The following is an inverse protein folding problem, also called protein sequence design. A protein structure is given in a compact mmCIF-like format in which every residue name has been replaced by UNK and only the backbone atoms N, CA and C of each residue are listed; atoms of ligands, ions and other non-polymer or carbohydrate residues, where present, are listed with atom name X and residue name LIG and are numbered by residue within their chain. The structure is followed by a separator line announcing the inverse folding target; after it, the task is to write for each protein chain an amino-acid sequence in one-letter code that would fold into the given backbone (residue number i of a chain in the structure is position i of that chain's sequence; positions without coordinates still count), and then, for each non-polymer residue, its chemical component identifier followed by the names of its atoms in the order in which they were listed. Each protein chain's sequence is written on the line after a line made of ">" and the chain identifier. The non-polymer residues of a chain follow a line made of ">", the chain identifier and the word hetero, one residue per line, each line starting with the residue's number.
data_IF_201109018245
#
_entry.id   IF_201109018245
#
_cell.length_a   1.000
_cell.length_b   1.000
_cell.length_c   1.000
_cell.angle_alpha   90.00
_cell.angle_beta   90.00
_cell.angle_gamma   90.00
#
_symmetry.space_group_name_H-M   'P 1'
#
loop_
_entity.id
_entity.type
_entity.pdbx_description
1 polymer ?
#
# COMPACT_ATOMS: atom_id res chain seq x y z
N UNK A 1 10.04 28.09 -11.22
CA UNK A 1 9.54 27.71 -11.58
C UNK A 1 8.47 28.55 -12.43
N UNK A 2 7.56 28.43 -13.06
CA UNK A 2 6.37 29.08 -13.85
C UNK A 2 5.25 29.70 -12.92
N UNK A 3 4.96 30.85 -12.84
CA UNK A 3 3.76 31.41 -12.01
C UNK A 3 2.52 31.06 -12.23
N UNK A 4 2.34 30.23 -13.48
CA UNK A 4 1.22 29.95 -13.95
C UNK A 4 0.95 28.42 -13.52
N UNK A 5 1.68 28.04 -12.53
CA UNK A 5 1.31 26.07 -11.78
C UNK A 5 1.38 26.60 -10.53
N UNK A 6 -0.26 25.63 -10.36
CA UNK A 6 -0.61 25.76 -8.80
C UNK A 6 -0.01 25.00 -7.94
N UNK A 7 0.27 23.47 -8.51
CA UNK A 7 0.61 22.34 -8.25
C UNK A 7 2.07 21.52 -8.58
N UNK A 8 2.63 21.99 -7.93
CA UNK A 8 4.40 20.94 -7.50
C UNK A 8 4.59 19.55 -7.10
N UNK A 9 4.64 19.03 -7.95
CA UNK A 9 5.33 17.52 -7.77
C UNK A 9 7.03 17.66 -7.24
N UNK A 10 7.45 17.05 -6.58
CA UNK A 10 8.66 16.66 -6.60
C UNK A 10 9.07 15.50 -6.06
N UNK A 11 9.77 14.58 -6.62
CA UNK A 11 10.49 13.64 -6.24
C UNK A 11 11.50 13.56 -5.52
N UNK A 12 11.98 12.84 -4.65
CA UNK A 12 13.29 12.97 -3.28
C UNK A 12 14.36 13.38 -4.29
N UNK A 13 14.88 14.05 -2.97
CA UNK A 13 16.16 14.28 -3.55
C UNK A 13 17.56 13.71 -2.84
N UNK A 14 18.39 13.74 -3.17
CA UNK A 14 19.56 12.44 -3.13
C UNK A 14 20.69 13.70 -2.08
N UNK A 15 20.78 15.10 -2.66
CA UNK A 15 21.66 15.73 -2.43
C UNK A 15 20.82 17.08 -1.85
N UNK A 16 21.74 17.81 -1.63
CA UNK A 16 21.73 19.39 -1.39
C UNK A 16 21.39 20.12 -2.29
N UNK A 17 20.06 20.71 -2.43
CA UNK A 17 19.75 21.69 -3.47
C UNK A 17 20.43 22.38 -3.61
N UNK A 18 20.53 23.53 -5.23
CA UNK A 18 21.14 24.80 -5.10
C UNK A 18 20.40 25.84 -4.53
N UNK A 19 21.29 26.86 -3.88
CA UNK A 19 20.33 28.33 -3.59
C UNK A 19 19.14 28.31 -4.17
N UNK A 20 19.34 28.28 -4.98
CA UNK A 20 18.21 29.21 -5.98
C UNK A 20 17.12 28.21 -6.39
N UNK A 21 17.13 26.85 -6.36
CA UNK A 21 16.12 25.45 -6.47
C UNK A 21 15.26 25.44 -5.27
N UNK A 22 16.28 25.66 -3.53
CA UNK A 22 15.65 25.78 -2.86
C UNK A 22 14.80 26.76 -2.01
N UNK A 23 15.15 28.10 -2.46
CA UNK A 23 14.48 29.36 -2.40
C UNK A 23 13.13 30.14 -3.57
N UNK A 24 13.42 29.17 -4.73
CA UNK A 24 12.09 28.90 -5.55
C UNK A 24 11.00 27.83 -5.02
N UNK A 25 11.65 26.97 -5.09
CA UNK A 25 10.50 25.97 -4.02
C UNK A 25 9.70 26.61 -2.48
N UNK A 26 10.36 27.39 -1.22
CA UNK A 26 10.79 28.01 -0.56
C UNK A 26 9.13 29.16 -0.77
N UNK A 27 9.71 29.91 -2.10
CA UNK A 27 8.47 31.04 -2.69
C UNK A 27 7.23 30.45 -2.85
N UNK A 28 7.62 28.82 -3.84
CA UNK A 28 6.48 28.48 -3.68
C UNK A 28 5.34 28.23 -2.94
N UNK A 29 5.68 27.78 -1.68
CA UNK A 29 4.68 27.44 -1.15
C UNK A 29 4.53 28.64 -0.27
N UNK A 30 5.27 30.39 -0.24
CA UNK A 30 4.99 31.24 0.45
C UNK A 30 4.36 31.95 -0.47
N UNK A 31 3.88 31.83 -1.14
CA UNK A 31 3.10 32.39 -2.39
C UNK A 31 1.53 31.56 -2.69
N UNK A 32 1.42 30.57 -1.80
CA UNK A 32 0.07 30.40 -1.58
C UNK A 32 -0.29 29.16 -1.79
N UNK A 33 0.69 28.63 -2.85
CA UNK A 33 0.60 27.15 -3.51
C UNK A 33 0.91 25.69 -3.18
N UNK A 34 0.34 24.45 -3.80
CA UNK A 34 1.09 23.47 -3.16
C UNK A 34 1.76 22.67 -3.41
N UNK A 35 2.71 21.61 -2.56
CA UNK A 35 3.40 21.31 -3.27
C UNK A 35 3.22 19.78 -2.65
N UNK A 36 3.49 18.72 -3.34
CA UNK A 36 3.75 17.03 -3.26
C UNK A 36 5.03 16.81 -3.03
N UNK A 37 5.45 16.54 -1.86
CA UNK A 37 6.98 16.14 -2.07
C UNK A 37 7.45 14.69 -1.36
N UNK A 38 7.83 13.53 -2.19
CA UNK A 38 8.14 12.38 -2.21
C UNK A 38 9.21 12.36 -1.57
N UNK A 39 9.70 11.98 -0.06
CA UNK A 39 11.39 12.22 0.25
C UNK A 39 11.46 11.63 1.33
N UNK A 40 12.43 10.73 1.20
CA UNK A 40 13.04 9.63 2.27
C UNK A 40 14.04 9.92 3.33
N UNK A 41 13.78 9.88 4.09
CA UNK A 41 15.58 10.19 4.90
C UNK A 41 17.05 9.24 4.49
N UNK A 42 16.61 7.72 4.12
CA UNK A 42 18.04 7.61 3.65
C UNK A 42 17.74 7.02 2.28
N UNK A 43 18.65 6.35 1.66
CA UNK A 43 19.00 6.49 0.27
C UNK A 43 19.03 4.64 0.23
N UNK A 44 18.42 3.82 -0.70
CA UNK A 44 18.83 2.80 -0.22
C UNK A 44 19.53 1.93 -2.58
N UNK A 45 20.60 0.64 -1.24
CA UNK A 45 20.79 0.26 -3.19
C UNK A 45 20.88 -1.38 -2.41
N UNK A 46 19.89 -1.94 -3.36
CA UNK A 46 19.14 -3.07 -3.34
C UNK A 46 20.55 -3.94 -3.71
N UNK A 47 21.21 -3.46 -4.49
CA UNK A 47 22.51 -4.71 -4.86
C UNK A 47 23.31 -4.77 -4.06
N UNK A 48 24.12 -3.88 -3.10
CA UNK A 48 25.04 -3.91 -1.83
C UNK A 48 23.72 -4.11 -0.80
N UNK A 49 22.82 -4.17 -0.52
CA UNK A 49 21.92 -4.40 0.78
C UNK A 49 22.27 -3.52 1.24
N UNK A 50 22.43 -2.65 1.49
CA UNK A 50 22.65 -1.19 2.41
C UNK A 50 22.15 0.01 2.23
N UNK A 51 21.76 0.98 2.99
CA UNK A 51 20.98 1.69 2.74
C UNK A 51 22.16 3.03 3.96
N UNK A 52 21.82 4.53 3.58
CA UNK A 52 22.78 5.38 3.80
C UNK A 52 21.43 6.36 3.98
N UNK A 53 22.20 7.50 5.03
CA UNK A 53 21.65 8.55 5.54
C UNK A 53 21.49 9.58 4.37
N UNK A 54 20.48 10.04 4.01
CA UNK A 54 20.69 11.46 2.66
C UNK A 54 21.11 12.72 3.83
N UNK A 55 21.76 13.65 2.97
CA UNK A 55 22.48 14.81 3.51
C UNK A 55 21.75 15.90 2.20
N UNK A 56 20.68 16.45 2.96
CA UNK A 56 20.15 17.71 1.76
C UNK A 56 19.15 18.73 2.87
N UNK A 57 19.53 20.05 2.01
CA UNK A 57 18.69 21.07 2.60
C UNK A 57 17.53 21.07 2.78
N UNK A 58 16.69 20.13 1.93
CA UNK A 58 15.57 19.52 2.00
C UNK A 58 14.55 19.31 3.44
N UNK A 59 15.41 18.75 4.31
CA UNK A 59 15.01 18.73 5.38
C UNK A 59 14.90 19.70 6.27
N UNK A 60 15.42 20.58 6.33
CA UNK A 60 15.54 21.79 7.02
C UNK A 60 14.57 23.02 6.25
N UNK A 61 13.65 22.85 5.24
CA UNK A 61 12.16 23.14 4.58
C UNK A 61 10.88 22.25 5.20
N UNK A 62 11.33 21.11 4.80
CA UNK A 62 10.71 20.42 6.30
C UNK A 62 10.26 20.98 7.40
N UNK A 63 11.58 21.01 8.41
CA UNK A 63 11.28 20.97 9.43
C UNK A 63 10.23 22.95 9.52
N UNK A 64 10.85 23.44 9.08
CA UNK A 64 9.69 24.91 8.57
C UNK A 64 8.66 24.63 8.73
N UNK A 65 7.93 23.83 8.14
CA UNK A 65 6.72 23.50 7.79
C UNK A 65 6.11 22.09 9.14
N UNK A 66 6.80 21.95 9.85
CA UNK A 66 6.49 21.38 10.87
C UNK A 66 6.93 19.90 10.55
N UNK A 67 7.48 19.67 9.61
CA UNK A 67 7.45 18.03 9.40
C UNK A 67 9.41 17.24 9.88
N UNK A 68 9.32 16.50 10.85
CA UNK A 68 10.75 16.07 11.04
C UNK A 68 10.75 14.62 10.38
N UNK A 69 11.18 14.74 9.02
CA UNK A 69 11.92 13.53 8.53
C UNK A 69 13.00 13.00 9.22
N UNK A 70 12.79 11.81 9.38
CA UNK A 70 13.96 10.96 10.62
C UNK A 70 14.86 10.25 9.41
N UNK A 71 16.20 9.75 9.60
CA UNK A 71 17.12 9.25 8.89
C UNK A 71 17.21 7.77 9.20
N UNK A 72 16.34 6.99 9.15
CA UNK A 72 15.23 5.54 9.36
C UNK A 72 14.75 4.97 8.69
N UNK A 73 14.31 3.82 8.55
CA UNK A 73 13.52 3.09 7.88
C UNK A 73 12.26 2.46 8.85
N UNK A 74 11.04 2.72 8.18
CA UNK A 74 10.15 1.94 9.24
C UNK A 74 9.46 0.58 8.10
N UNK A 75 9.95 -0.55 9.22
CA UNK A 75 9.45 -1.77 9.49
C UNK A 75 7.54 -1.80 9.69
N UNK A 76 7.08 -2.80 8.74
CA UNK A 76 5.71 -3.18 9.24
C UNK A 76 6.08 -4.93 9.14
N UNK A 77 4.93 -5.39 10.12
CA UNK A 77 4.51 -6.65 9.57
C UNK A 77 3.38 -7.36 9.16
N UNK A 78 2.27 -5.70 8.31
CA UNK A 78 1.83 -6.38 7.49
C UNK A 78 2.77 -5.65 6.22
N UNK A 79 3.29 -6.84 5.09
CA UNK A 79 4.32 -6.13 4.04
C UNK A 79 4.27 -7.04 3.11
N UNK A 80 5.00 -6.83 2.03
CA UNK A 80 4.99 -7.44 0.72
C UNK A 80 6.17 -8.34 0.90
N UNK A 81 6.08 -9.27 -0.02
CA UNK A 81 7.43 -10.33 0.01
C UNK A 81 8.18 -10.51 -1.49
N UNK A 82 9.33 -10.51 -0.92
CA UNK A 82 10.42 -10.59 -1.60
C UNK A 82 11.31 -11.84 -2.15
N UNK A 83 11.33 -12.79 -3.29
CA UNK A 83 11.64 -14.13 -3.89
C UNK A 83 13.11 -13.69 -3.73
N UNK A 84 13.94 -14.55 -2.44
CA UNK A 84 15.01 -15.07 -2.59
C UNK A 84 15.73 -16.45 -2.70
N UNK A 85 16.70 -16.39 -3.27
CA UNK A 85 16.96 -17.84 -3.58
C UNK A 85 18.04 -18.51 -2.37
N UNK A 86 17.20 -19.64 -2.34
CA UNK A 86 17.29 -20.65 -1.05
C UNK A 86 18.29 -21.54 -1.77
N UNK A 87 19.46 -22.19 -1.25
CA UNK A 87 20.06 -23.15 -1.67
C UNK A 87 20.04 -24.20 -1.01
N UNK A 88 19.27 -25.38 -1.72
CA UNK A 88 19.00 -26.81 -1.01
C UNK A 88 19.47 -27.95 -1.88
N UNK A 89 21.22 -28.04 -1.62
CA UNK A 89 21.78 -29.03 -2.18
C UNK A 89 22.22 -28.39 -2.94
N UNK A 90 22.80 -29.23 -4.51
CA UNK A 90 23.02 -28.63 -5.58
C UNK A 90 21.76 -27.51 -6.77
N UNK A 91 20.71 -27.56 -5.62
CA UNK A 91 19.88 -27.10 -6.06
C UNK A 91 19.56 -25.13 -5.88
N UNK A 92 19.24 -24.13 -6.67
CA UNK A 92 18.76 -22.83 -6.18
C UNK A 92 17.16 -22.80 -6.04
N UNK A 93 16.84 -22.56 -5.11
CA UNK A 93 15.21 -22.51 -4.95
C UNK A 93 14.97 -20.96 -4.69
N UNK A 94 13.77 -20.57 -5.98
CA UNK A 94 13.21 -19.04 -4.93
C UNK A 94 11.99 -19.78 -4.24
N UNK A 95 12.30 -18.97 -2.84
CA UNK A 95 11.25 -18.82 -1.98
C UNK A 95 10.96 -17.60 -1.56
N UNK A 96 9.67 -17.22 -1.59
CA UNK A 96 9.19 -15.98 -0.95
C UNK A 96 9.22 -16.09 0.39
N UNK A 97 9.82 -14.23 1.02
CA UNK A 97 10.07 -13.98 2.29
C UNK A 97 9.55 -12.84 2.31
N UNK A 98 8.66 -13.04 3.29
CA UNK A 98 8.02 -11.71 4.06
C UNK A 98 9.19 -10.49 4.30
N UNK A 99 9.10 -9.45 3.65
CA UNK A 99 10.28 -8.34 3.54
C UNK A 99 9.38 -7.10 4.23
N UNK A 100 9.67 -7.20 5.55
CA UNK A 100 9.03 -5.42 6.42
C UNK A 100 9.33 -4.43 5.81
N UNK A 101 10.21 -4.24 5.15
CA UNK A 101 10.53 -2.58 4.27
C UNK A 101 9.41 -2.14 3.54
N UNK A 102 8.77 -3.10 3.07
CA UNK A 102 7.19 -3.17 2.29
C UNK A 102 6.27 -2.73 2.63
N UNK A 103 5.77 -2.19 3.23
CA UNK A 103 4.34 -2.38 4.12
C UNK A 103 3.56 -1.86 3.31
N UNK A 104 2.46 -2.32 3.49
CA UNK A 104 1.11 -2.54 3.24
C UNK A 104 0.40 -1.77 4.08
N UNK A 105 -0.03 -0.62 3.71
CA UNK A 105 -0.63 0.45 4.77
C UNK A 105 -2.02 0.37 4.37
N UNK A 106 -2.83 0.12 5.53
CA UNK A 106 -4.19 0.04 5.33
C UNK A 106 -5.00 1.18 7.05
N UNK A 107 -4.37 1.65 7.20
CA UNK A 107 -4.43 2.52 8.05
C UNK A 107 -4.94 3.71 7.89
N UNK A 108 -5.66 4.19 7.41
CA UNK A 108 -5.92 5.69 6.71
C UNK A 108 -6.62 6.83 8.04
N UNK A 109 -6.16 8.06 7.73
CA UNK A 109 -7.03 9.10 8.58
C UNK A 109 -8.36 9.26 7.15
N UNK A 110 -9.50 8.52 8.17
CA UNK A 110 -11.19 8.47 7.37
C UNK A 110 -11.62 9.74 6.82
N UNK A 111 -10.99 11.02 8.07
CA UNK A 111 -11.38 12.21 7.90
C UNK A 111 -11.05 12.76 6.60
N UNK A 112 -9.86 12.58 6.06
CA UNK A 112 -9.28 13.07 4.69
C UNK A 112 -9.79 12.68 3.70
N UNK A 113 -9.94 13.19 2.59
CA UNK A 113 -11.13 12.97 1.46
C UNK A 113 -9.74 11.86 0.06
N UNK A 114 -8.66 12.24 0.59
CA UNK A 114 -7.52 11.66 -0.35
C UNK A 114 -6.94 10.26 -0.19
N UNK A 115 -7.30 9.74 0.73
CA UNK A 115 -7.35 8.49 1.19
C UNK A 115 -8.22 7.76 2.11
N UNK A 116 -9.40 8.16 1.89
CA UNK A 116 -10.86 7.45 2.61
C UNK A 116 -11.05 6.56 2.61
N UNK A 117 -10.99 6.23 0.92
CA UNK A 117 -11.54 5.51 0.34
C UNK A 117 -10.64 4.03 -0.49
N UNK A 118 -9.52 4.89 0.24
CA UNK A 118 -8.36 4.12 -0.45
C UNK A 118 -8.57 2.26 0.49
N UNK A 119 -8.06 0.68 -0.22
CA UNK A 119 -7.97 0.19 0.40
C UNK A 119 -6.34 -0.49 1.25
N UNK A 120 -5.24 -0.26 0.55
CA UNK A 120 -4.23 0.16 0.84
C UNK A 120 -3.19 0.98 0.23
N UNK A 121 -2.02 1.50 0.57
CA UNK A 121 -0.72 1.59 0.10
C UNK A 121 0.42 1.37 0.28
N UNK A 122 1.15 1.22 -0.49
CA UNK A 122 2.65 0.68 -0.38
C UNK A 122 3.46 0.99 -0.56
N UNK A 123 3.82 2.07 0.49
CA UNK A 123 5.24 2.64 -0.29
C UNK A 123 7.08 1.60 0.12
N UNK A 124 7.64 2.33 -0.31
CA UNK A 124 9.34 1.20 -0.62
C UNK A 124 9.99 1.85 0.42
N UNK A 125 10.08 1.63 1.64
CA UNK A 125 11.47 1.78 2.31
C UNK A 125 11.24 3.25 2.68
N UNK A 126 9.86 3.16 3.53
CA UNK A 126 9.48 4.98 3.87
C UNK A 126 10.34 5.14 5.30
N UNK A 127 10.31 6.23 5.22
CA UNK A 127 11.10 6.87 6.41
C UNK A 127 9.61 7.11 7.66
N UNK A 128 9.85 7.40 8.81
CA UNK A 128 9.62 7.65 10.11
C UNK A 128 9.04 9.64 9.94
N UNK A 129 7.85 9.86 9.60
CA UNK A 129 7.86 11.55 10.05
C UNK A 129 7.32 11.36 11.09
N UNK A 130 8.20 12.63 12.05
CA UNK A 130 7.33 12.87 13.21
C UNK A 130 7.05 14.58 13.27
N UNK A 131 6.01 14.78 13.94
CA UNK A 131 5.05 16.15 13.49
C UNK A 131 5.68 16.89 15.06
N UNK A 132 6.54 18.00 14.66
CA UNK A 132 6.62 18.77 15.47
C UNK A 132 5.81 19.28 16.03
N UNK A 133 5.73 19.50 17.27
CA UNK A 133 4.09 19.99 18.40
C UNK A 133 4.45 21.53 18.62
N UNK A 134 5.48 22.15 18.26
CA UNK A 134 5.47 23.40 18.61
C UNK A 134 4.82 24.34 17.60
N UNK A 135 4.41 25.17 17.91
CA UNK A 135 2.92 25.86 17.10
C UNK A 135 4.36 27.31 15.98
N UNK A 136 4.18 27.26 15.10
CA UNK A 136 4.53 28.02 14.23
C UNK A 136 3.23 28.95 13.47
N UNK A 137 3.25 30.17 13.36
CA UNK A 137 2.76 31.37 12.71
C UNK A 137 2.38 30.87 11.15
N UNK A 138 3.68 30.46 10.30
CA UNK A 138 3.09 29.77 9.24
C UNK A 138 2.41 28.41 8.90
N UNK A 139 1.84 27.61 10.09
CA UNK A 139 1.42 26.85 9.95
C UNK A 139 -0.07 26.83 10.55
N UNK A 140 -0.99 26.02 9.52
CA UNK A 140 -2.39 26.27 10.32
C UNK A 140 -2.58 24.99 11.21
N UNK A 141 -2.49 24.42 10.50
CA UNK A 141 -2.57 22.56 10.72
C UNK A 141 -1.99 21.22 10.23
N UNK A 142 -1.58 20.34 10.71
CA UNK A 142 -0.65 19.28 10.53
C UNK A 142 -1.87 18.14 9.82
N UNK A 143 -2.48 17.35 9.27
CA UNK A 143 -3.18 16.33 8.99
C UNK A 143 -2.12 15.27 8.77
N UNK A 144 -2.13 14.07 9.58
CA UNK A 144 -1.44 12.32 8.88
C UNK A 144 -2.69 12.21 8.44
N UNK A 145 -1.81 11.49 7.15
CA UNK A 145 -2.71 10.92 6.22
C UNK A 145 -2.77 9.51 6.22
N UNK A 146 -1.77 8.80 6.49
CA UNK A 146 -1.72 7.14 7.15
C UNK A 146 -0.42 7.32 7.65
N UNK A 147 -0.45 6.19 8.19
CA UNK A 147 0.79 5.17 9.54
C UNK A 147 1.07 3.93 9.37
N UNK A 148 1.77 3.06 9.79
CA UNK A 148 2.12 1.65 9.80
C UNK A 148 1.69 0.98 10.35
N UNK A 149 1.13 -0.30 10.81
CA UNK A 149 0.72 -1.01 11.80
C UNK A 149 0.71 -0.78 13.26
N UNK A 150 0.37 -1.35 14.05
CA UNK A 150 1.00 -1.29 15.37
C UNK A 150 2.15 -2.51 15.38
N UNK A 151 2.14 -3.53 14.32
CA UNK A 151 3.24 -4.58 14.60
C UNK A 151 4.40 -3.66 14.20
N UNK A 152 4.56 -2.65 13.78
CA UNK A 152 5.89 -2.10 13.11
C UNK A 152 6.97 -1.79 13.62
N UNK A 153 8.53 -1.20 13.18
CA UNK A 153 9.72 -1.45 13.96
C UNK A 153 10.29 -0.01 13.38
N UNK A 154 11.38 0.19 13.91
CA UNK A 154 12.34 1.18 13.32
C UNK A 154 13.61 0.33 13.24
N UNK A 155 14.42 0.62 12.03
CA UNK A 155 15.82 0.21 11.62
C UNK A 155 16.78 1.76 11.72
N UNK A 156 17.60 1.64 12.44
CA UNK A 156 18.72 2.79 12.18
C UNK A 156 19.65 2.73 13.26
N UNK A 157 20.97 2.67 13.33
CA UNK A 157 21.45 3.39 12.23
C UNK A 157 22.28 2.51 11.45
N UNK A 158 22.39 1.23 11.71
CA UNK A 158 22.39 0.16 11.02
C UNK A 158 21.85 -0.46 9.91
N UNK A 159 21.66 0.46 8.94
CA UNK A 159 21.04 0.58 7.67
C UNK A 159 20.94 -0.99 6.82
N UNK A 160 20.93 -1.97 7.23
CA UNK A 160 21.12 -3.37 6.69
C UNK A 160 19.63 -3.58 5.77
N UNK A 161 19.61 -3.49 4.38
CA UNK A 161 18.32 -4.65 3.90
C UNK A 161 18.33 -5.98 3.28
N UNK A 162 19.10 -6.79 4.09
CA UNK A 162 18.97 -7.89 4.00
C UNK A 162 17.88 -8.48 4.22
N UNK A 163 17.16 -9.43 3.52
CA UNK A 163 15.99 -10.09 3.76
C UNK A 163 16.29 -11.27 4.96
N UNK A 164 17.30 -11.42 4.80
CA UNK A 164 17.64 -12.63 5.90
C UNK A 164 17.49 -12.26 7.43
N UNK A 165 17.16 -12.76 8.10
CA UNK A 165 16.65 -12.91 9.45
C UNK A 165 17.57 -12.93 10.54
N UNK A 166 19.14 -13.86 9.80
CA UNK A 166 20.18 -13.87 10.60
C UNK A 166 21.16 -12.85 10.43
N UNK A 167 21.27 -12.29 8.88
CA UNK A 167 22.22 -11.13 9.00
C UNK A 167 21.27 -9.68 9.13
N UNK A 168 19.65 -9.53 9.30
CA UNK A 168 19.42 -8.48 9.73
C UNK A 168 18.44 -8.66 10.78
N UNK A 169 18.53 -8.77 12.15
CA UNK A 169 17.69 -8.93 12.90
C UNK A 169 16.65 -8.38 13.13
N UNK A 170 17.20 -7.08 12.73
CA UNK A 170 15.93 -5.71 12.90
C UNK A 170 14.28 -6.05 12.30
N UNK A 171 14.36 -7.19 11.52
CA UNK A 171 13.45 -7.85 10.51
C UNK A 171 12.15 -8.47 11.54
N UNK A 172 12.70 -8.54 12.87
CA UNK A 172 12.02 -9.62 13.85
C UNK A 172 11.87 -8.58 14.85
N UNK A 173 12.14 -7.14 14.79
CA UNK A 173 11.85 -6.05 16.14
C UNK A 173 10.93 -5.25 15.63
N UNK A 174 9.63 -6.16 15.10
CA UNK A 174 8.48 -5.28 15.37
C UNK A 174 7.67 -5.29 16.85
N UNK A 175 6.21 -5.12 16.57
CA UNK A 175 5.58 -4.42 17.86
C UNK A 175 5.79 -2.93 18.69
N UNK A 176 5.91 -1.91 18.08
CA UNK A 176 5.96 -1.12 18.34
C UNK A 176 4.78 -0.43 17.71
N UNK A 177 4.50 0.95 18.17
CA UNK A 177 3.49 1.45 17.85
C UNK A 177 3.29 2.46 16.36
N UNK A 178 2.57 2.38 15.51
CA UNK A 178 2.31 3.19 14.31
C UNK A 178 3.10 4.32 14.11
N UNK A 179 3.45 4.16 13.14
CA UNK A 179 4.67 5.22 12.72
C UNK A 179 3.94 6.28 11.23
N UNK A 180 3.99 7.66 11.17
CA UNK A 180 2.89 8.30 10.69
C UNK A 180 4.26 8.42 9.42
N UNK A 181 3.62 7.84 7.86
CA UNK A 181 4.19 7.84 6.73
C UNK A 181 4.24 8.54 5.84
N UNK A 182 2.61 9.05 5.55
CA UNK A 182 2.47 10.43 5.01
C UNK A 182 1.44 11.21 5.89
N UNK A 183 2.06 12.76 5.93
CA UNK A 183 1.01 13.82 6.22
C UNK A 183 1.01 15.20 5.37
N UNK A 184 0.07 16.02 5.61
CA UNK A 184 -0.15 17.16 5.29
C UNK A 184 -0.23 18.35 6.00
N UNK A 185 0.68 19.49 5.86
CA UNK A 185 0.60 21.01 6.72
C UNK A 185 0.22 21.46 5.63
N UNK A 186 -1.32 22.13 6.37
CA UNK A 186 -1.74 23.15 5.35
C UNK A 186 -1.48 24.77 6.48
N UNK A 187 -0.79 25.50 5.51
CA UNK A 187 -0.39 26.86 5.58
C UNK A 187 -1.24 28.18 5.67
N UNK A 188 -1.43 28.73 6.65
CA UNK A 188 -1.97 30.08 6.56
C UNK A 188 -2.65 30.98 5.53
N UNK A 189 -1.08 31.07 5.00
CA UNK A 189 -1.75 31.59 3.33
C UNK A 189 -2.30 30.98 2.50
N UNK A 190 -2.95 29.67 2.37
CA UNK A 190 -3.53 29.06 1.57
C UNK A 190 -2.87 28.02 0.99
N UNK A 191 -1.79 28.24 1.41
CA UNK A 191 -0.55 26.77 0.79
C UNK A 191 -0.86 25.41 1.57
N UNK A 192 -0.19 24.40 1.11
CA UNK A 192 -0.06 23.18 1.50
C UNK A 192 1.40 22.63 0.68
N UNK A 193 1.59 21.72 2.22
CA UNK A 193 2.93 20.62 1.72
C UNK A 193 2.35 19.40 2.11
N UNK A 194 2.06 18.48 1.30
CA UNK A 194 2.26 17.01 1.35
C UNK A 194 3.02 16.47 1.31
N UNK A 195 3.50 15.74 2.30
CA UNK A 195 4.70 14.86 2.67
C UNK A 195 4.32 13.32 2.04
N UNK A 196 5.41 12.57 1.33
CA UNK A 196 5.29 10.70 1.95
C UNK A 196 6.62 10.71 1.81
N UNK A 197 6.70 9.60 2.93
CA UNK A 197 8.47 9.49 3.21
C UNK A 197 9.00 8.07 2.17
N UNK A 198 8.79 8.27 1.11
CA UNK A 198 9.49 7.38 -0.06
C UNK A 198 9.75 8.12 -0.75
N UNK A 199 10.93 8.55 -1.12
CA UNK A 199 11.37 9.12 -2.03
C UNK A 199 11.14 8.54 -3.83
N UNK A 200 11.36 6.81 -3.62
CA UNK A 200 10.54 6.49 -4.79
C UNK A 200 9.38 5.81 -4.97
N UNK A 201 8.45 6.78 -4.22
CA UNK A 201 7.10 6.78 -4.64
C UNK A 201 6.55 7.45 -6.07
N UNK A 202 6.95 8.60 -6.67
CA UNK A 202 6.86 8.52 -7.53
C UNK A 202 7.28 8.24 -8.80
N UNK A 203 8.28 7.22 -8.40
CA UNK A 203 9.12 6.23 -9.61
C UNK A 203 8.15 5.92 -10.17
N UNK A 204 8.71 5.45 -11.86
CA UNK A 204 7.28 4.67 -12.45
C UNK A 204 7.89 3.28 -12.27
N UNK A 205 9.30 2.58 -12.37
CA UNK A 205 9.92 1.27 -12.26
C UNK A 205 9.80 1.16 -10.57
N UNK A 206 9.27 1.47 -9.73
CA UNK A 206 8.97 1.56 -8.19
C UNK A 206 7.46 1.78 -7.83
N UNK A 207 7.41 3.13 -7.28
CA UNK A 207 6.06 3.28 -6.09
C UNK A 207 4.76 3.42 -7.06
N UNK A 208 4.59 4.09 -8.32
CA UNK A 208 3.90 4.24 -9.79
C UNK A 208 3.47 2.68 -10.37
N UNK A 209 4.60 1.78 -10.38
CA UNK A 209 4.48 0.64 -10.94
C UNK A 209 2.98 0.13 -9.94
N UNK A 210 2.60 -0.33 -9.19
CA UNK A 210 1.38 -0.31 -7.80
C UNK A 210 0.32 0.71 -8.28
N UNK A 211 -0.49 -0.43 -8.89
CA UNK A 211 -1.98 0.77 -8.71
C UNK A 211 -2.14 1.13 -7.75
N UNK A 212 -2.63 0.84 -6.67
CA UNK A 212 -3.05 1.50 -5.23
C UNK A 212 -2.72 2.48 -5.30
N UNK A 213 -1.42 2.59 -5.07
CA UNK A 213 -0.35 3.86 -5.19
C UNK A 213 -0.68 5.01 -6.35
N UNK A 214 -0.76 4.50 -7.20
CA UNK A 214 -1.51 5.35 -8.75
C UNK A 214 -2.57 6.10 -8.34
N UNK A 215 -3.60 5.37 -7.71
CA UNK A 215 -4.64 5.49 -7.08
C UNK A 215 -4.72 6.79 -5.82
N UNK A 216 -3.89 6.36 -5.29
CA UNK A 216 -3.57 7.65 -4.13
C UNK A 216 -3.04 8.65 -4.41
N UNK A 217 -2.09 8.12 -5.82
CA UNK A 217 -1.47 9.83 -6.39
C UNK A 217 -1.96 10.58 -7.17
N UNK A 218 -3.09 10.30 -7.78
CA UNK A 218 -4.00 10.70 -8.49
C UNK A 218 -5.05 11.36 -7.62
N UNK A 219 -5.62 10.78 -6.71
CA UNK A 219 -6.45 11.28 -5.84
C UNK A 219 -5.71 12.85 -4.94
N UNK A 220 -4.11 12.92 -4.80
CA UNK A 220 -3.13 13.91 -4.34
C UNK A 220 -3.45 15.09 -5.38
N UNK A 221 -2.96 14.71 -6.16
CA UNK A 221 -3.18 15.57 -7.53
C UNK A 221 -4.26 16.15 -7.24
N UNK A 222 -5.71 15.52 -7.57
CA UNK A 222 -7.07 16.22 -7.69
C UNK A 222 -7.43 16.96 -6.21
N UNK A 223 -7.04 16.76 -5.30
CA UNK A 223 -6.96 17.22 -4.27
C UNK A 223 -6.31 18.85 -4.14
N UNK A 224 -4.81 18.80 -4.60
CA UNK A 224 -4.44 20.03 -4.61
C UNK A 224 -4.80 20.75 -5.92
N UNK A 225 -4.85 20.43 -6.96
CA UNK A 225 -5.25 20.99 -8.21
C UNK A 225 -6.91 21.72 -7.74
N UNK A 226 -7.82 21.03 -6.47
CA UNK A 226 -8.69 22.14 -5.95
C UNK A 226 -10.04 20.78 -5.94
N UNK A 227 -9.87 19.93 -7.23
CA UNK A 227 -11.12 18.81 -7.84
C UNK A 227 -11.24 17.77 -7.05
N UNK A 228 -12.10 18.21 -5.70
CA UNK A 228 -12.39 16.95 -4.67
C UNK A 228 -13.47 15.97 -5.75
N UNK A 229 -14.24 16.84 -5.85
CA UNK A 229 -15.42 15.78 -6.78
C UNK A 229 -14.82 14.65 -7.42
N UNK A 230 -13.95 14.88 -8.65
CA UNK A 230 -13.26 13.82 -8.98
C UNK A 230 -12.86 12.37 -8.14
N UNK A 231 -12.21 12.69 -6.79
CA UNK A 231 -11.96 11.89 -5.94
C UNK A 231 -13.44 11.07 -5.35
N UNK A 232 -14.13 11.57 -5.55
CA UNK A 232 -15.32 10.55 -5.27
C UNK A 232 -15.76 10.05 -6.34
N UNK A 233 -15.70 10.36 -7.24
CA UNK A 233 -16.02 9.40 -8.57
C UNK A 233 -15.13 7.96 -8.65
N UNK A 234 -14.07 8.64 -8.63
CA UNK A 234 -12.77 7.25 -8.73
C UNK A 234 -13.21 5.99 -7.74
N UNK A 235 -13.41 6.45 -6.67
CA UNK A 235 -13.80 6.10 -5.62
C UNK A 235 -14.61 4.89 -5.90
N UNK A 236 -15.99 5.07 -6.50
CA UNK A 236 -16.84 4.03 -6.92
C UNK A 236 -16.72 3.63 -8.28
N UNK A 237 -15.51 3.39 -8.98
CA UNK A 237 -15.29 2.64 -9.55
C UNK A 237 -14.05 1.43 -9.24
N UNK A 238 -13.35 1.54 -8.47
CA UNK A 238 -12.43 0.62 -8.01
C UNK A 238 -12.69 -0.42 -6.90
N UNK A 239 -14.27 -0.72 -7.05
CA UNK A 239 -14.38 -2.26 -6.22
C UNK A 239 -14.40 -3.04 -6.99
N UNK A 240 -13.28 -3.26 -7.55
CA UNK A 240 -13.17 -4.67 -7.80
C UNK A 240 -12.67 -5.47 -6.85
N UNK A 241 -13.61 -5.78 -5.94
CA UNK A 241 -13.29 -7.07 -5.64
C UNK A 241 -13.28 -8.15 -5.70
N UNK A 242 -12.07 -9.15 -5.59
CA UNK A 242 -11.98 -10.47 -5.73
C UNK A 242 -13.32 -10.53 -4.85
N UNK A 243 -13.93 -11.69 -4.95
CA UNK A 243 -14.73 -11.99 -3.93
C UNK A 243 -14.03 -13.17 -2.42
N UNK A 244 -13.25 -12.56 -1.74
CA UNK A 244 -12.90 -13.44 -0.52
C UNK A 244 -13.36 -14.08 0.02
N UNK A 245 -14.13 -15.11 -0.29
CA UNK A 245 -15.14 -16.17 0.23
C UNK A 245 -14.09 -16.82 1.22
N UNK A 246 -13.18 -17.08 1.40
CA UNK A 246 -12.37 -17.85 1.74
C UNK A 246 -11.02 -17.38 2.90
N UNK A 247 -11.90 -16.29 4.04
CA UNK A 247 -11.60 -16.49 5.15
C UNK A 247 -10.92 -18.05 5.83
N UNK A 248 -9.99 -18.04 6.04
CA UNK A 248 -9.68 -18.98 7.55
C UNK A 248 -10.18 -18.62 8.29
N UNK A 249 -10.67 -19.32 9.15
CA UNK A 249 -11.51 -19.74 10.55
C UNK A 249 -10.50 -19.00 11.46
N UNK A 250 -10.41 -18.33 12.50
CA UNK A 250 -9.28 -17.68 13.72
C UNK A 250 -8.38 -18.73 14.44
N UNK A 251 -9.28 -19.74 14.38
CA UNK A 251 -8.36 -20.65 14.72
C UNK A 251 -6.95 -21.70 13.75
N UNK A 252 -7.43 -22.13 12.68
CA UNK A 252 -6.77 -21.95 11.59
C UNK A 252 -5.60 -20.96 11.43
N UNK A 253 -5.79 -19.75 11.34
CA UNK A 253 -4.91 -18.96 10.83
C UNK A 253 -4.14 -19.47 12.42
N UNK A 254 -4.01 -19.29 13.39
CA UNK A 254 -2.97 -19.15 14.61
C UNK A 254 -1.90 -20.67 14.15
N UNK A 255 -2.99 -22.18 13.81
CA UNK A 255 -2.05 -23.59 13.67
C UNK A 255 -1.24 -24.09 13.07
N UNK A 256 -1.40 -23.38 11.25
CA UNK A 256 -1.01 -23.49 10.53
C UNK A 256 0.13 -22.35 10.14
N UNK A 257 1.48 -23.21 9.23
CA UNK A 257 2.37 -22.02 8.33
C UNK A 257 1.89 -21.43 7.27
N UNK A 258 2.41 -20.20 6.97
CA UNK A 258 2.47 -19.35 5.75
C UNK A 258 1.71 -19.96 4.23
N UNK A 259 2.32 -21.45 3.57
CA UNK A 259 2.87 -22.78 3.09
C UNK A 259 1.55 -23.19 3.16
N UNK A 260 1.06 -24.24 4.80
CA UNK A 260 -0.31 -24.88 4.88
C UNK A 260 -1.16 -23.94 4.53
N UNK A 261 -1.60 -22.56 4.65
CA UNK A 261 -2.79 -21.88 4.72
C UNK A 261 -2.75 -21.37 3.03
N UNK A 262 -1.78 -21.74 2.44
CA UNK A 262 -2.11 -21.38 1.00
C UNK A 262 -2.36 -22.39 0.40
N UNK A 263 -2.26 -23.19 0.51
CA UNK A 263 -2.53 -24.84 -0.18
C UNK A 263 -4.01 -25.45 0.71
N UNK A 264 -4.39 -24.55 1.58
CA UNK A 264 -5.92 -24.89 2.02
C UNK A 264 -6.20 -24.06 1.81
N UNK A 265 -6.00 -22.83 1.16
CA UNK A 265 -6.84 -21.57 0.70
C UNK A 265 -6.73 -22.63 -0.96
N UNK A 266 -6.17 -22.59 -1.47
CA UNK A 266 -6.19 -22.87 -3.00
C UNK A 266 -6.76 -24.61 -3.12
N UNK A 267 -7.17 -25.33 -2.13
CA UNK A 267 -7.85 -26.72 -1.90
C UNK A 267 -9.21 -26.14 -1.74
N UNK A 268 -9.17 -25.11 -1.31
CA UNK A 268 -10.64 -24.53 -0.80
C UNK A 268 -11.00 -23.52 -1.90
N UNK A 269 -10.63 -22.92 -3.09
CA UNK A 269 -10.84 -22.95 -4.09
C UNK A 269 -11.37 -23.14 -5.65
N UNK A 270 -10.40 -24.34 -5.69
CA UNK A 270 -10.33 -25.39 -6.62
C UNK A 270 -11.82 -26.43 -6.11
N UNK A 271 -12.31 -26.84 -4.73
CA UNK A 271 -13.70 -27.29 -4.35
C UNK A 271 -14.69 -26.57 -4.60
N UNK A 272 -14.60 -24.98 -4.43
CA UNK A 272 -16.23 -24.57 -4.89
C UNK A 272 -15.74 -23.94 -6.45
N UNK A 273 -14.80 -24.23 -7.15
CA UNK A 273 -14.50 -23.84 -8.56
C UNK A 273 -15.43 -25.43 -8.80
N UNK A 274 -15.00 -26.55 -8.22
CA UNK A 274 -15.53 -27.48 -9.04
C UNK A 274 -16.99 -27.93 -8.55
N UNK A 275 -17.18 -27.48 -7.36
CA UNK A 275 -18.74 -27.63 -7.05
C UNK A 275 -19.59 -26.64 -8.10
N UNK A 276 -19.77 -25.22 -8.43
CA UNK A 276 -20.02 -24.62 -8.79
C UNK A 276 -20.26 -24.96 -10.81
N UNK A 277 -19.55 -25.94 -10.69
CA UNK A 277 -19.47 -26.16 -11.95
C UNK A 277 -20.30 -27.48 -12.11
N UNK A 278 -20.20 -27.86 -11.67
CA UNK A 278 -20.63 -29.93 -11.30
C UNK A 278 -22.07 -29.54 -10.71
N UNK A 279 -22.49 -28.48 -9.42
CA UNK A 279 -23.71 -29.16 -9.31
C UNK A 279 -24.78 -28.59 -10.19
N UNK A 280 -24.84 -27.56 -10.85
CA UNK A 280 -26.16 -26.76 -11.53
C UNK A 280 -26.08 -27.92 -12.99
N UNK A 281 -24.85 -28.42 -13.51
CA UNK A 281 -25.13 -29.39 -14.20
C UNK A 281 -26.10 -30.71 -13.85
N UNK A 282 -25.26 -31.36 -12.61
CA UNK A 282 -26.10 -32.20 -12.39
C UNK A 282 -27.79 -32.49 -11.53
N UNK A 283 -27.83 -31.25 -11.19
CA UNK A 283 -29.26 -30.77 -10.73
C UNK A 283 -30.32 -30.72 -12.26
N UNK A 284 -29.33 -30.18 -13.83
CA UNK A 284 -30.06 -30.31 -14.77
C UNK A 284 -30.27 -31.51 -15.59
N UNK A 285 -29.24 -32.70 -14.96
CA UNK A 285 -29.38 -33.71 -15.51
C UNK A 285 -30.18 -35.23 -14.65
N UNK A 286 -30.25 -34.93 -13.65
CA UNK A 286 -31.18 -35.34 -12.54
C UNK A 286 -32.97 -34.91 -12.40
N UNK A 287 -32.97 -33.51 -12.93
CA UNK A 287 -34.20 -33.34 -13.46
C UNK A 287 -34.63 -33.67 -14.67
N UNK A 288 -33.63 -33.67 -15.58
CA UNK A 288 -34.64 -34.45 -17.23
C UNK A 288 -34.89 -36.09 -16.81
N UNK A 289 -33.72 -36.46 -16.25
CA UNK A 289 -34.43 -38.18 -15.59
C UNK A 289 -35.38 -38.32 -15.03
N UNK A 290 -35.71 -37.58 -14.13
CA UNK A 290 -36.96 -37.54 -13.40
C UNK A 290 -38.04 -37.00 -14.11
N UNK A 291 -38.14 -36.02 -15.04
CA UNK A 291 -39.24 -35.91 -15.60
C UNK A 291 -39.31 -37.01 -16.97
N UNK A 292 -37.96 -37.27 -17.92
CA UNK A 292 -38.37 -38.24 -18.81
C UNK A 292 -39.20 -39.62 -18.25
N UNK A 293 -38.72 -39.96 -17.10
CA UNK A 293 -39.26 -41.35 -15.86
C UNK A 293 -40.66 -41.25 -15.76
N UNK A 294 -41.65 -40.13 -15.25
CA UNK A 294 -42.42 -39.27 -15.23
C UNK A 294 -43.65 -39.29 -16.97
N UNK A 295 -42.84 -39.08 -17.58
CA UNK A 295 -43.15 -38.90 -18.83
C UNK A 295 -43.65 -40.46 -19.63
N UNK A 296 -43.02 -41.28 -18.88
CA UNK A 296 -42.67 -42.83 -19.85
C UNK A 296 -43.72 -43.73 -19.24
N UNK A 297 -44.00 -43.45 -17.43
CA UNK A 297 -44.97 -43.99 -16.93
C UNK A 297 -46.12 -43.18 -17.04
N UNK A 298 -46.70 -42.11 -17.45
CA UNK A 298 -47.75 -41.65 -17.69
C UNK A 298 -48.26 -42.25 -19.27
N UNK A 299 -47.46 -42.50 -19.51
CA UNK A 299 -47.85 -43.02 -21.53
C UNK A 299 -47.57 -44.29 -21.06
N UNK A 300 -47.41 -45.14 -20.27
CA UNK A 300 -47.77 -46.52 -19.94
C UNK A 300 -48.91 -46.65 -19.26
N UNK A 301 -49.34 -46.03 -18.35
CA UNK A 301 -50.62 -45.59 -17.60
C UNK A 301 -51.54 -45.33 -18.80
N UNK A 302 -51.90 -44.22 -19.99
CA UNK A 302 -52.53 -44.01 -20.76
C UNK A 302 -52.58 -45.48 -21.93
N UNK A 303 -51.71 -45.87 -22.35
CA UNK A 303 -52.08 -47.05 -22.97
C UNK A 303 -52.47 -48.43 -22.37
N UNK A 304 -52.38 -48.76 -20.90
CA UNK A 304 -53.66 -49.94 -20.34
C UNK A 304 -54.99 -49.06 -20.49
N UNK A 305 -55.17 -47.38 -20.75
CA UNK A 305 -56.38 -47.12 -20.89
C UNK A 305 -57.28 -47.55 -22.09
N UNK A 306 -56.43 -47.65 -23.43
CA UNK A 306 -57.08 -47.03 -24.19
C UNK A 306 -57.11 -48.92 -25.03
N UNK A 307 -56.17 -49.69 -24.44
CA UNK A 307 -56.24 -50.88 -25.00
C UNK A 307 -57.37 -51.95 -24.14
#
# INVERSE_FOLDING_TARGET
>A
IPSNMDVLLVSGTLDTLDSITYKEIEKFLTDGKKLLLAQSGVSTDLQTQQASEIQSNIFDLLKTYRFDLQKNLVLDGNCGKVTVQVRQGPFLIPYPMDYPFFPIIDRFNKKSVVVSDLENVRPLFPSEIKIDTVENEAVKEVVTLFSSSNNSGIMGPNLNLSPDPQQNPFIKMLGQKGKTLAATSILNNGGELMLISDSKFLADDAGMSVDENMIFLMNVVDYLAGDKDLISLRSREVTSRPLDILQLDTEDEQRFSADEKERMVDRKKKRWKFANMVLPSTLIIGFGVLRYRREKNQAEVLKQIYD
#
